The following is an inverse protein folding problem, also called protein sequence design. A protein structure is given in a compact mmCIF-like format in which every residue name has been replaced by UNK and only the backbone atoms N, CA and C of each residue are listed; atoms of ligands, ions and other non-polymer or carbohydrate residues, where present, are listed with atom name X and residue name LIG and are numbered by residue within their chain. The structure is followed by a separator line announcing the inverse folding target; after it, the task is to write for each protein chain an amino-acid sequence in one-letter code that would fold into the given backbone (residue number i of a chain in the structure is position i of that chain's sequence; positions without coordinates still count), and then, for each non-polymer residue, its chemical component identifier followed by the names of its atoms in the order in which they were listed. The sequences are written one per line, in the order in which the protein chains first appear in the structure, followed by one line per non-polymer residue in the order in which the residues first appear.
data_IF_735947243129
#
_entry.id   IF_735947243129
#
_cell.length_a   1.000
_cell.length_b   1.000
_cell.length_c   1.000
_cell.angle_alpha   90.00
_cell.angle_beta   90.00
_cell.angle_gamma   90.00
#
_symmetry.space_group_name_H-M   'P 1'
#
loop_
_entity.id
_entity.type
_entity.pdbx_description
1 polymer ?
#
# COMPACT_ATOMS: atom_id res chain seq x y z
N UNK A 1 -49.14 -20.79 -21.75
CA UNK A 1 -48.88 -20.21 -20.87
C UNK A 1 -47.51 -20.43 -19.71
N UNK A 2 -46.47 -21.58 -19.67
CA UNK A 2 -46.15 -22.38 -18.89
C UNK A 2 -44.49 -22.15 -19.35
N UNK A 3 -44.15 -21.98 -20.47
CA UNK A 3 -42.73 -22.15 -21.26
C UNK A 3 -42.01 -20.74 -20.95
N UNK A 4 -42.44 -19.81 -21.16
CA UNK A 4 -42.32 -18.49 -20.65
C UNK A 4 -41.96 -18.18 -19.77
N UNK A 5 -42.23 -18.45 -18.78
CA UNK A 5 -41.86 -17.72 -17.21
C UNK A 5 -40.52 -18.81 -16.93
N UNK A 6 -40.12 -19.79 -17.05
CA UNK A 6 -39.03 -20.66 -17.34
C UNK A 6 -37.46 -19.81 -17.48
N UNK A 7 -37.96 -19.47 -18.93
CA UNK A 7 -36.69 -18.78 -19.66
C UNK A 7 -36.18 -18.18 -19.28
N UNK A 8 -37.30 -17.34 -18.96
CA UNK A 8 -36.90 -16.02 -18.40
C UNK A 8 -35.87 -16.31 -17.10
N UNK A 9 -36.54 -17.06 -15.89
CA UNK A 9 -35.66 -17.23 -14.81
C UNK A 9 -34.48 -17.92 -14.78
N UNK A 10 -34.20 -18.73 -16.20
CA UNK A 10 -32.76 -19.91 -16.20
C UNK A 10 -32.15 -18.51 -16.84
N UNK A 11 -32.53 -17.37 -17.70
CA UNK A 11 -31.52 -16.35 -18.33
C UNK A 11 -31.24 -15.44 -16.83
N UNK A 12 -32.05 -15.19 -16.32
CA UNK A 12 -32.03 -14.36 -14.66
C UNK A 12 -30.65 -14.99 -14.20
N UNK A 13 -30.56 -16.45 -13.70
CA UNK A 13 -29.89 -17.12 -13.34
C UNK A 13 -28.03 -17.59 -13.79
N UNK A 14 -28.46 -17.13 -14.96
CA UNK A 14 -26.87 -17.31 -15.62
C UNK A 14 -26.16 -15.83 -15.70
N UNK A 15 -27.21 -14.38 -15.62
CA UNK A 15 -26.65 -13.43 -15.78
C UNK A 15 -25.50 -13.07 -14.20
N UNK A 16 -26.08 -14.12 -12.93
CA UNK A 16 -25.39 -13.47 -12.18
C UNK A 16 -23.71 -13.64 -11.72
N UNK A 17 -23.48 -14.90 -12.83
CA UNK A 17 -22.43 -15.60 -12.40
C UNK A 17 -20.80 -14.84 -12.77
N UNK A 18 -21.51 -13.57 -13.35
CA UNK A 18 -20.32 -12.75 -13.99
C UNK A 18 -20.00 -11.52 -13.46
N UNK A 19 -19.93 -11.30 -12.24
CA UNK A 19 -19.44 -10.36 -11.06
C UNK A 19 -18.44 -11.12 -10.45
N UNK A 20 -17.33 -11.57 -11.01
CA UNK A 20 -16.11 -12.26 -10.55
C UNK A 20 -15.64 -11.01 -10.47
N UNK A 21 -15.86 -9.98 -9.77
CA UNK A 21 -14.60 -9.05 -8.94
C UNK A 21 -13.76 -9.23 -8.01
N UNK A 22 -12.82 -10.17 -8.37
CA UNK A 22 -11.83 -10.04 -7.35
C UNK A 22 -11.11 -8.79 -7.01
N UNK A 23 -11.26 -7.76 -6.19
CA UNK A 23 -10.91 -6.90 -6.03
C UNK A 23 -9.72 -6.98 -5.02
N UNK A 24 -8.80 -7.52 -6.12
CA UNK A 24 -7.00 -7.64 -5.24
C UNK A 24 -6.35 -6.83 -4.56
N UNK A 25 -6.77 -5.50 -4.64
CA UNK A 25 -5.57 -4.71 -4.05
C UNK A 25 -5.82 -4.08 -2.89
N UNK A 26 -5.33 -5.05 -1.73
CA UNK A 26 -5.21 -5.28 -0.34
C UNK A 26 -4.01 -4.10 0.29
N UNK A 27 -3.10 -3.22 -0.75
CA UNK A 27 -2.29 -2.50 -0.27
C UNK A 27 -2.48 -1.07 -1.12
N UNK A 28 -2.35 0.25 -0.66
CA UNK A 28 -2.39 1.31 -0.43
C UNK A 28 -2.70 2.45 0.07
N UNK A 29 -2.74 3.31 -0.30
CA UNK A 29 -3.36 4.55 0.64
C UNK A 29 -4.73 4.97 1.03
N UNK A 30 -5.45 4.65 2.00
CA UNK A 30 -6.84 4.34 1.94
C UNK A 30 -7.00 5.71 3.05
N UNK A 31 -6.29 6.43 3.14
CA UNK A 31 -6.31 7.72 4.53
C UNK A 31 -6.67 8.64 3.41
N UNK A 32 -7.42 9.67 4.52
CA UNK A 32 -7.78 11.11 3.73
C UNK A 32 -6.36 12.06 4.04
N UNK A 33 -5.00 11.55 4.35
CA UNK A 33 -3.94 12.31 4.54
C UNK A 33 -3.98 13.09 3.55
N UNK A 34 -3.13 14.21 3.77
CA UNK A 34 -2.88 15.39 2.51
C UNK A 34 -1.34 15.00 2.19
N UNK A 35 -1.14 15.92 1.29
CA UNK A 35 0.56 15.71 0.75
C UNK A 35 1.61 15.39 1.73
N UNK A 36 1.70 16.47 2.92
CA UNK A 36 2.58 16.84 3.74
C UNK A 36 2.65 15.64 4.56
N UNK A 37 1.61 15.06 5.20
CA UNK A 37 1.24 14.14 6.31
C UNK A 37 1.58 12.66 5.44
N UNK A 38 1.32 12.32 4.51
CA UNK A 38 1.91 11.07 3.28
C UNK A 38 3.41 11.26 3.34
N UNK A 39 4.08 12.23 2.98
CA UNK A 39 5.27 12.31 2.88
C UNK A 39 6.19 12.47 4.16
N UNK A 40 5.93 13.57 4.81
CA UNK A 40 6.20 13.15 6.51
C UNK A 40 6.31 11.20 7.22
N UNK A 41 5.45 10.81 6.77
CA UNK A 41 4.85 9.24 7.28
C UNK A 41 5.89 8.48 6.47
N UNK A 42 6.06 8.93 5.42
CA UNK A 42 6.90 8.03 4.29
C UNK A 42 8.47 7.86 4.60
N UNK A 43 9.38 9.33 5.39
CA UNK A 43 10.38 9.57 6.01
C UNK A 43 10.52 8.62 6.72
N UNK A 44 9.45 8.97 7.76
CA UNK A 44 9.83 8.35 8.69
C UNK A 44 9.74 6.25 8.36
N UNK A 45 9.08 6.18 7.82
CA UNK A 45 9.07 4.35 7.23
C UNK A 45 10.23 4.14 6.43
N UNK A 46 10.83 4.71 5.27
CA UNK A 46 12.40 4.81 4.93
C UNK A 46 13.61 4.86 6.17
N UNK A 47 13.04 5.85 7.04
CA UNK A 47 14.71 5.59 8.61
C UNK A 47 14.50 4.36 9.13
N UNK A 48 13.13 3.70 9.35
CA UNK A 48 12.70 2.11 10.31
C UNK A 48 13.59 1.45 8.98
N UNK A 49 12.84 1.50 8.11
CA UNK A 49 13.29 0.01 7.21
C UNK A 49 15.02 0.19 6.90
N UNK A 50 15.49 1.27 6.67
CA UNK A 50 16.94 1.34 6.98
C UNK A 50 17.67 0.84 8.05
N UNK A 51 17.18 0.88 9.28
CA UNK A 51 17.81 0.00 10.18
C UNK A 51 17.67 -1.46 9.98
N UNK A 52 16.77 -2.22 9.93
CA UNK A 52 16.38 -3.29 9.69
C UNK A 52 17.08 -3.68 8.38
N UNK A 53 17.01 -2.99 6.76
CA UNK A 53 17.31 -3.19 5.48
C UNK A 53 18.57 -2.58 4.91
N UNK A 54 19.64 -2.80 4.70
CA UNK A 54 20.69 -1.67 4.90
C UNK A 54 20.71 -1.14 3.01
N UNK A 55 20.85 0.34 2.76
CA UNK A 55 21.47 0.74 1.35
C UNK A 55 22.31 0.00 1.03
N UNK A 56 22.00 -0.15 -0.43
CA UNK A 56 23.10 -1.18 -1.26
C UNK A 56 23.30 -2.22 -1.19
N UNK A 57 22.70 -3.22 -0.37
CA UNK A 57 22.26 -4.61 -0.17
C UNK A 57 20.94 -5.10 -0.08
N UNK A 58 20.20 -3.93 -0.32
CA UNK A 58 18.92 -4.12 0.08
C UNK A 58 18.27 -3.72 -1.75
N UNK A 59 17.39 -4.44 -2.53
CA UNK A 59 16.55 -4.02 -3.29
C UNK A 59 15.30 -3.90 -3.36
N UNK A 60 14.37 -3.28 -2.75
CA UNK A 60 12.96 -3.19 -2.77
C UNK A 60 12.67 -3.81 -4.09
N UNK A 61 11.36 -4.35 -3.88
CA UNK A 61 10.30 -4.80 -5.29
C UNK A 61 9.10 -4.25 -4.66
N UNK A 62 8.21 -3.16 -4.86
CA UNK A 62 6.69 -2.81 -4.76
C UNK A 62 5.81 -4.09 -5.11
N UNK A 63 5.18 -3.97 -4.05
CA UNK A 63 3.77 -4.92 -4.45
C UNK A 63 2.96 -3.84 -4.92
N UNK A 64 2.88 -3.18 -4.78
CA UNK A 64 1.76 -2.27 -5.53
C UNK A 64 2.41 -0.94 -6.40
N UNK A 65 1.67 -0.75 -7.31
CA UNK A 65 1.92 0.76 -8.41
C UNK A 65 1.97 1.54 -6.92
N UNK A 66 3.41 2.74 -6.72
CA UNK A 66 3.42 3.76 -5.88
C UNK A 66 2.88 4.80 -6.74
N UNK A 67 1.53 5.24 -6.71
CA UNK A 67 0.87 6.23 -7.66
C UNK A 67 0.15 6.76 -6.27
N UNK A 68 -0.07 6.30 -5.58
CA UNK A 68 -0.49 7.38 -4.28
C UNK A 68 0.56 8.46 -3.55
N UNK A 69 0.01 9.70 -2.97
CA UNK A 69 1.38 10.59 -2.21
C UNK A 69 1.76 9.87 -1.16
N UNK A 70 1.54 8.87 -0.78
CA UNK A 70 2.47 8.13 0.02
C UNK A 70 3.59 7.40 -0.62
N UNK A 71 2.65 6.32 -1.67
CA UNK A 71 3.92 5.27 -2.44
C UNK A 71 4.68 6.31 -2.93
N UNK A 72 4.44 7.24 -3.45
CA UNK A 72 5.62 8.57 -4.46
C UNK A 72 6.28 8.74 -3.30
N UNK A 73 6.37 9.26 -2.69
CA UNK A 73 7.23 9.99 -1.47
C UNK A 73 8.31 8.53 -0.94
N UNK A 74 7.46 7.43 -0.71
CA UNK A 74 8.23 6.11 -0.44
C UNK A 74 8.85 5.66 -1.35
N UNK A 75 8.45 6.00 -2.54
CA UNK A 75 9.69 5.42 -3.38
C UNK A 75 11.03 6.21 -3.86
N UNK A 76 10.50 7.90 -3.88
CA UNK A 76 11.49 9.11 -3.52
C UNK A 76 12.15 9.12 -2.81
N UNK A 77 12.01 8.47 -1.90
CA UNK A 77 12.79 8.64 -0.15
C UNK A 77 13.67 7.61 -0.43
N UNK A 78 12.75 5.85 -0.61
CA UNK A 78 13.95 4.90 -0.63
C UNK A 78 15.01 5.09 -1.70
N UNK A 79 15.09 5.79 -2.64
CA UNK A 79 15.95 6.32 -3.99
C UNK A 79 17.02 7.11 -3.45
N UNK A 80 16.19 8.19 -2.44
CA UNK A 80 17.27 9.38 -2.10
C UNK A 80 18.42 8.83 -1.00
N UNK A 81 17.81 7.25 -0.35
CA UNK A 81 18.45 6.82 0.75
C UNK A 81 19.70 5.48 0.01
N UNK A 82 19.54 5.27 -1.33
CA UNK A 82 20.58 4.89 -1.94
C UNK A 82 20.07 3.07 -2.21
N UNK A 83 18.32 2.82 -2.39
CA UNK A 83 18.01 1.58 -2.90
C UNK A 83 17.94 1.82 -3.75
N UNK A 84 18.18 0.56 -4.74
CA UNK A 84 17.69 0.18 -5.60
C UNK A 84 16.35 -0.30 -5.57
N UNK A 85 15.03 0.01 -6.61
CA UNK A 85 13.41 0.27 -6.35
C UNK A 85 13.20 -0.17 -7.30
N UNK A 86 12.53 -1.51 -7.57
CA UNK A 86 11.71 -2.31 -8.86
C UNK A 86 10.15 -1.86 -8.49
N UNK A 87 10.02 -1.37 -9.12
CA UNK A 87 8.28 -0.70 -9.60
C UNK A 87 7.47 -1.47 -10.26
N UNK A 88 6.07 -1.08 -10.89
CA UNK A 88 5.67 -1.48 -11.41
C UNK A 88 5.41 -0.93 -12.89
N UNK A 89 6.11 -1.36 -14.11
CA UNK A 89 5.27 -0.58 -15.77
C UNK A 89 4.31 0.64 -15.54
N UNK A 90 4.14 1.15 -16.48
CA UNK A 90 2.64 1.85 -17.35
C UNK A 90 2.22 1.29 -16.76
N UNK A 91 2.09 -0.17 -17.95
CA UNK A 91 1.20 -1.27 -17.50
C UNK A 91 0.27 -1.20 -16.68
N UNK A 92 0.76 -1.25 -15.78
CA UNK A 92 0.27 -2.12 -14.37
C UNK A 92 0.90 -3.56 -13.96
N UNK A 93 2.05 -3.64 -14.87
CA UNK A 93 3.06 -5.27 -14.13
C UNK A 93 3.85 -4.86 -13.27
N UNK A 94 4.05 -5.93 -12.47
CA UNK A 94 5.43 -5.66 -11.97
C UNK A 94 7.05 -6.21 -12.81
N UNK A 95 7.75 -5.11 -12.71
CA UNK A 95 8.62 -4.72 -13.53
C UNK A 95 9.57 -5.85 -13.24
N UNK A 96 10.05 -6.81 -12.55
CA UNK A 96 10.72 -7.99 -12.02
C UNK A 96 10.04 -8.36 -10.60
N UNK A 97 10.21 -9.48 -9.90
CA UNK A 97 10.19 -9.91 -8.61
C UNK A 97 11.36 -10.40 -7.91
N UNK A 98 12.38 -10.20 -8.93
CA UNK A 98 13.21 -10.10 -7.85
C UNK A 98 13.55 -9.25 -6.74
N UNK A 99 14.29 -9.52 -5.42
CA UNK A 99 14.55 -8.65 -4.68
C UNK A 99 13.77 -8.80 -3.11
N UNK A 100 13.93 -8.06 -2.56
CA UNK A 100 12.83 -7.90 -1.24
C UNK A 100 11.08 -7.75 -1.29
N UNK A 101 10.58 -7.92 -1.48
CA UNK A 101 9.20 -7.76 -1.55
C UNK A 101 8.63 -6.30 -0.35
N UNK A 102 8.28 -5.31 -1.02
CA UNK A 102 7.55 -3.95 -0.52
C UNK A 102 6.26 -3.80 -0.49
N UNK A 103 5.18 -3.90 0.19
CA UNK A 103 3.78 -3.13 0.48
C UNK A 103 3.76 -2.50 1.44
N UNK A 104 2.83 -1.34 1.25
CA UNK A 104 1.87 -0.68 2.28
C UNK A 104 0.96 -0.33 2.19
N UNK A 105 -0.19 -0.41 3.73
CA UNK A 105 -1.80 0.27 3.71
C UNK A 105 -1.35 1.39 4.37
N UNK A 106 -1.92 2.40 4.06
CA UNK A 106 -2.32 3.51 5.04
C UNK A 106 -3.78 3.93 5.10
N UNK A 107 -3.76 3.89 6.24
CA UNK A 107 -4.98 4.12 6.99
C UNK A 107 -5.65 5.51 7.76
N UNK A 108 -6.89 5.66 7.74
CA UNK A 108 -7.36 6.48 8.87
C UNK A 108 -8.30 6.40 9.87
N UNK A 109 -7.05 5.74 10.97
CA UNK A 109 -7.70 4.93 12.14
C UNK A 109 -9.21 5.59 12.79
N UNK A 110 -8.79 7.25 12.93
CA UNK A 110 -9.59 8.07 13.66
C UNK A 110 -8.99 9.94 12.75
N UNK A 111 -10.43 10.72 12.71
CA UNK A 111 -9.57 12.10 12.59
C UNK A 111 -8.05 12.27 12.74
N UNK A 112 -7.53 12.82 12.14
CA UNK A 112 -5.97 13.22 12.45
C UNK A 112 -5.25 11.78 13.32
N UNK A 113 -5.46 11.21 13.52
CA UNK A 113 -4.78 9.47 13.37
C UNK A 113 -4.29 8.70 12.17
N UNK A 114 -3.52 8.59 11.37
CA UNK A 114 -3.39 7.73 10.52
C UNK A 114 -2.25 6.34 11.22
N UNK A 115 -2.36 5.53 10.59
CA UNK A 115 -1.86 4.20 10.79
C UNK A 115 -0.80 3.70 9.26
N UNK A 116 0.23 3.84 9.37
CA UNK A 116 1.06 3.30 8.17
C UNK A 116 1.47 1.75 8.31
N UNK A 117 1.03 0.81 7.68
CA UNK A 117 1.85 -0.73 7.86
C UNK A 117 2.53 -1.12 6.41
N UNK A 118 4.19 -1.32 6.53
CA UNK A 118 5.10 -1.36 5.42
C UNK A 118 4.95 -3.60 5.67
N UNK A 119 4.66 -3.91 4.80
CA UNK A 119 5.08 -5.45 4.20
C UNK A 119 6.22 -5.79 3.56
N UNK A 120 7.27 -6.09 4.22
CA UNK A 120 8.38 -6.60 3.58
C UNK A 120 9.31 -7.27 4.07
N UNK A 121 9.08 -8.72 2.77
CA UNK A 121 8.84 -9.74 2.61
C UNK A 121 7.97 -10.59 3.40
N UNK A 122 8.16 -11.47 4.82
CA UNK A 122 7.26 -11.96 5.74
C UNK A 122 7.07 -11.06 7.10
N UNK A 123 7.72 -10.35 7.11
CA UNK A 123 7.97 -9.04 8.46
C UNK A 123 6.46 -8.12 8.30
N UNK A 124 6.12 -7.80 8.94
CA UNK A 124 5.21 -6.82 9.51
C UNK A 124 5.14 -5.66 10.00
N UNK A 125 5.65 -4.45 9.78
CA UNK A 125 5.80 -3.37 10.43
C UNK A 125 4.92 -2.12 10.08
N UNK A 126 4.58 -1.58 12.16
CA UNK A 126 3.07 -0.81 11.88
C UNK A 126 3.43 0.08 12.44
N UNK A 127 3.00 1.36 12.19
CA UNK A 127 3.11 2.70 13.25
C UNK A 127 2.09 3.66 13.70
N UNK A 128 1.79 4.05 14.23
CA UNK A 128 0.83 5.49 14.43
C UNK A 128 1.04 6.63 13.89
N UNK A 129 0.75 7.45 13.43
CA UNK A 129 0.73 8.83 13.49
C UNK A 129 -0.32 9.85 13.68
N UNK A 130 -0.20 10.86 14.57
CA UNK A 130 -1.19 12.24 14.35
C UNK A 130 -0.60 13.29 13.51
N UNK A 131 -1.59 13.85 12.91
CA UNK A 131 -1.61 14.96 11.98
C UNK A 131 -1.97 16.39 12.94
N UNK A 132 -0.07 16.94 13.03
CA UNK A 132 -0.58 18.14 13.84
C UNK A 132 -0.41 19.45 12.69
N UNK A 133 -0.67 20.91 13.25
CA UNK A 133 -0.91 22.16 12.81
C UNK A 133 -0.70 22.45 11.69
N UNK A 134 1.19 21.90 11.43
CA UNK A 134 1.67 22.30 10.26
C UNK A 134 1.34 21.28 8.77
N UNK A 135 0.41 20.36 8.77
CA UNK A 135 -0.27 19.93 8.05
C UNK A 135 0.71 18.05 7.55
N UNK A 136 1.58 18.02 8.89
CA UNK A 136 2.59 16.72 8.51
C UNK A 136 1.81 15.63 9.73
N UNK A 137 2.18 14.71 9.93
CA UNK A 137 1.93 13.83 10.37
C UNK A 137 3.26 13.34 11.27
N UNK A 138 3.04 13.38 12.46
CA UNK A 138 4.12 12.79 13.76
C UNK A 138 4.08 11.51 14.36
N UNK A 139 4.81 10.99 14.47
CA UNK A 139 4.76 9.31 15.29
C UNK A 139 3.97 9.21 16.37
N UNK A 140 3.25 8.25 16.59
CA UNK A 140 2.09 8.55 18.01
C UNK A 140 3.22 7.89 18.76
N UNK A 141 4.13 6.83 18.59
CA UNK A 141 4.33 5.37 19.59
C UNK A 141 5.37 4.67 18.39
N UNK A 142 6.54 3.74 19.08
CA UNK A 142 7.05 2.96 18.47
C UNK A 142 6.48 1.75 17.09
N UNK A 143 7.82 1.33 16.41
CA UNK A 143 7.48 0.72 15.77
C UNK A 143 6.93 -0.11 15.99
N UNK A 144 5.76 -1.04 15.72
CA UNK A 144 5.49 -2.91 16.09
C UNK A 144 5.85 -4.03 14.82
N UNK A 145 6.33 -4.91 15.25
CA UNK A 145 6.66 -5.85 14.32
C UNK A 145 6.39 -7.12 14.39
N UNK A 146 5.66 -7.14 13.29
CA UNK A 146 5.19 -9.49 13.39
C UNK A 146 5.67 -10.17 12.65
N UNK A 147 6.42 -10.95 13.53
CA UNK A 147 7.12 -12.01 11.97
C UNK A 147 6.45 -13.26 11.57
#
# INVERSE_FOLDING_TARGET
MKAAMKLTSVMVLIASLLTTGCVSSSYGNYSNANMFASASMADNTVVNLATLYPPGRTTFTMKQPAKDPFGSALVQRLRSRGYAVIEFTKDGKPQSTSGTPLGYVVNTIVPNLYQVTAFVGDVKLSRGFVLATDGKAYPAGPWTREE
#
